data_IF_650851255569
#
_entry.id   IF_650851255569
#
_cell.length_a   1.000
_cell.length_b   1.000
_cell.length_c   1.000
_cell.angle_alpha   90.00
_cell.angle_beta   90.00
_cell.angle_gamma   90.00
#
_symmetry.space_group_name_H-M   'P 1'
#
loop_
_entity.id
_entity.type
_entity.pdbx_description
1 polymer ?
#
# COMPACT_ATOMS: atom_id res chain seq x y z
N UNK A 1 -58.89 -39.73 37.67
CA UNK A 1 -57.87 -40.37 38.49
C UNK A 1 -56.23 -39.65 38.13
N UNK A 2 -55.90 -40.94 36.70
CA UNK A 2 -54.66 -41.10 36.18
C UNK A 2 -53.95 -39.30 36.06
N UNK A 3 -55.48 -39.28 34.86
CA UNK A 3 -54.59 -37.45 34.41
C UNK A 3 -54.39 -35.94 35.18
N UNK A 4 -54.90 -36.62 36.53
CA UNK A 4 -54.75 -34.85 37.68
C UNK A 4 -53.29 -35.51 38.13
N UNK A 5 -52.89 -37.02 37.99
CA UNK A 5 -51.90 -37.41 38.75
C UNK A 5 -50.51 -37.22 37.67
N UNK A 6 -50.85 -37.17 36.13
CA UNK A 6 -49.88 -36.76 35.40
C UNK A 6 -49.31 -35.11 35.57
N UNK A 7 -50.55 -34.36 35.59
CA UNK A 7 -50.31 -32.94 35.74
C UNK A 7 -49.58 -32.94 36.85
N UNK A 8 -50.23 -33.28 38.43
CA UNK A 8 -48.94 -33.69 39.35
C UNK A 8 -47.26 -33.57 39.26
N UNK A 9 -47.19 -34.77 38.80
CA UNK A 9 -46.18 -34.72 38.21
C UNK A 9 -45.20 -34.23 37.22
N UNK A 10 -46.15 -33.41 36.33
CA UNK A 10 -45.54 -32.62 35.18
C UNK A 10 -45.15 -31.32 36.28
N UNK A 11 -46.34 -30.79 36.99
CA UNK A 11 -45.36 -29.95 37.81
C UNK A 11 -44.77 -29.59 38.51
N UNK A 12 -44.22 -31.02 39.62
CA UNK A 12 -43.07 -30.84 39.80
C UNK A 12 -41.65 -31.31 39.29
N UNK A 13 -41.74 -31.69 38.05
CA UNK A 13 -40.64 -32.09 37.40
C UNK A 13 -40.44 -30.31 36.95
N UNK A 14 -41.52 -29.35 36.66
CA UNK A 14 -40.92 -28.19 36.08
C UNK A 14 -40.75 -26.92 37.41
N UNK A 15 -41.03 -27.41 38.67
CA UNK A 15 -40.22 -26.81 39.96
C UNK A 15 -39.12 -27.24 40.09
N UNK A 16 -38.71 -28.89 40.05
CA UNK A 16 -37.25 -29.05 40.13
C UNK A 16 -36.36 -28.53 38.94
N UNK A 17 -36.66 -28.58 37.43
CA UNK A 17 -36.20 -28.07 36.89
C UNK A 17 -36.05 -26.45 36.65
N UNK A 18 -36.89 -25.54 36.94
CA UNK A 18 -36.57 -24.31 37.60
C UNK A 18 -35.67 -24.06 38.78
N UNK A 19 -35.84 -24.60 39.53
CA UNK A 19 -34.63 -24.61 41.15
C UNK A 19 -33.60 -25.01 40.16
N UNK A 20 -32.86 -26.24 39.41
CA UNK A 20 -31.70 -26.51 39.15
C UNK A 20 -31.40 -25.37 37.80
N UNK A 21 -32.24 -25.03 37.24
CA UNK A 21 -31.47 -23.84 36.20
C UNK A 21 -31.28 -22.55 37.06
N UNK A 22 -31.68 -22.33 37.72
CA UNK A 22 -31.29 -21.14 39.05
C UNK A 22 -30.23 -21.06 39.74
N UNK A 23 -29.96 -22.36 40.25
CA UNK A 23 -28.66 -22.98 40.86
C UNK A 23 -27.59 -23.22 39.75
N UNK A 24 -27.39 -23.47 38.27
CA UNK A 24 -26.86 -23.24 37.73
C UNK A 24 -26.50 -22.04 36.98
N UNK A 25 -27.54 -21.06 37.25
CA UNK A 25 -27.10 -19.72 36.87
C UNK A 25 -26.38 -19.01 37.87
N UNK A 26 -26.42 -19.26 39.23
CA UNK A 26 -26.06 -18.66 40.52
C UNK A 26 -24.30 -19.15 40.06
N UNK A 27 -24.07 -20.74 39.89
CA UNK A 27 -22.86 -21.23 39.83
C UNK A 27 -21.95 -20.10 38.86
N UNK A 28 -22.48 -20.13 37.37
CA UNK A 28 -22.02 -18.84 36.52
C UNK A 28 -21.62 -17.83 36.56
N UNK A 29 -22.87 -17.31 37.38
CA UNK A 29 -22.15 -15.65 37.86
C UNK A 29 -21.72 -15.90 39.05
N UNK A 30 -21.16 -16.48 39.80
CA UNK A 30 -19.95 -16.65 41.10
C UNK A 30 -18.29 -16.91 39.97
N UNK A 31 -19.13 -18.06 38.92
CA UNK A 31 -17.32 -18.08 38.59
C UNK A 31 -17.17 -17.12 38.08
N UNK A 32 -17.64 -16.42 36.85
CA UNK A 32 -17.46 -15.56 36.26
C UNK A 32 -17.08 -14.10 36.81
N UNK A 33 -17.57 -13.85 38.51
CA UNK A 33 -16.63 -12.73 38.63
C UNK A 33 -15.43 -13.45 39.80
N UNK A 34 -15.11 -14.61 39.88
CA UNK A 34 -13.77 -14.86 40.40
C UNK A 34 -12.89 -15.17 39.18
N UNK A 35 -13.79 -15.13 37.76
CA UNK A 35 -12.49 -14.68 36.60
C UNK A 35 -12.18 -13.54 36.53
N UNK A 36 -13.37 -12.90 36.26
CA UNK A 36 -12.83 -11.22 36.09
C UNK A 36 -11.89 -10.37 37.32
N UNK A 37 -12.01 -11.06 38.31
CA UNK A 37 -11.07 -10.79 39.38
C UNK A 37 -9.76 -11.20 38.99
N UNK A 38 -9.34 -12.21 38.84
CA UNK A 38 -8.40 -13.01 38.27
C UNK A 38 -7.39 -12.09 37.63
N UNK A 39 -8.70 -12.05 36.30
CA UNK A 39 -8.10 -11.33 35.10
C UNK A 39 -7.55 -9.73 35.42
N UNK A 40 -8.35 -9.22 36.31
CA UNK A 40 -7.74 -7.80 36.69
C UNK A 40 -6.41 -7.57 37.32
N UNK A 41 -6.37 -8.34 38.47
CA UNK A 41 -4.92 -8.95 38.74
C UNK A 41 -3.84 -9.23 38.03
N UNK A 42 -3.87 -10.22 37.11
CA UNK A 42 -2.70 -10.31 35.98
C UNK A 42 -2.31 -9.00 34.78
N UNK A 43 -3.81 -8.18 34.50
CA UNK A 43 -3.78 -7.70 33.67
C UNK A 43 -2.87 -6.41 34.62
N UNK A 44 -3.23 -5.80 36.23
CA UNK A 44 -2.57 -5.07 36.66
C UNK A 44 -1.15 -5.79 36.63
N UNK A 45 -0.64 -6.79 37.29
CA UNK A 45 0.76 -7.45 37.71
C UNK A 45 1.34 -7.19 36.39
N UNK A 46 0.68 -7.37 34.77
CA UNK A 46 1.93 -7.22 33.71
C UNK A 46 1.87 -5.90 33.53
N UNK A 47 0.95 -4.64 33.80
CA UNK A 47 1.30 -3.12 33.66
C UNK A 47 2.02 -2.76 34.72
N UNK A 48 2.62 -3.35 35.77
CA UNK A 48 3.64 -3.30 36.78
C UNK A 48 4.82 -3.66 35.79
N UNK A 49 5.23 -4.81 35.77
CA UNK A 49 6.27 -5.19 34.33
C UNK A 49 6.59 -4.85 33.61
N UNK A 50 5.32 -4.17 32.93
CA UNK A 50 5.56 -3.00 31.30
C UNK A 50 6.41 -1.69 32.23
N UNK A 51 5.62 -1.16 33.18
CA UNK A 51 5.88 0.26 33.99
C UNK A 51 7.51 0.22 34.30
N UNK A 52 8.34 -0.86 35.11
CA UNK A 52 9.45 -1.34 35.93
C UNK A 52 10.46 -1.45 34.39
N UNK A 53 9.96 -1.71 33.47
CA UNK A 53 10.69 -1.96 32.07
C UNK A 53 11.14 -0.64 31.10
N UNK A 54 10.55 0.66 31.28
CA UNK A 54 10.07 1.65 29.97
C UNK A 54 10.98 2.85 30.80
N UNK A 55 10.97 3.18 32.30
CA UNK A 55 11.46 4.53 32.41
C UNK A 55 12.61 5.43 32.10
N UNK A 56 13.47 4.43 31.52
CA UNK A 56 14.69 4.56 31.85
C UNK A 56 15.45 4.18 30.42
N UNK A 57 15.49 2.93 30.27
CA UNK A 57 16.08 2.12 28.95
C UNK A 57 15.73 2.30 27.42
N UNK A 58 14.63 2.34 27.23
CA UNK A 58 14.21 2.71 25.99
C UNK A 58 14.20 3.64 24.81
N UNK A 59 13.80 4.51 25.98
CA UNK A 59 13.60 6.54 25.52
C UNK A 59 14.97 6.50 25.07
N UNK A 60 16.21 5.94 25.74
CA UNK A 60 17.84 5.99 25.51
C UNK A 60 17.95 5.52 24.54
N UNK A 61 17.47 3.99 24.29
CA UNK A 61 17.83 3.50 23.10
C UNK A 61 17.51 4.00 21.99
N UNK A 62 16.29 4.14 21.89
CA UNK A 62 15.46 5.06 21.16
C UNK A 62 16.08 6.05 20.50
N UNK A 63 16.66 7.61 21.13
CA UNK A 63 17.19 8.14 20.71
C UNK A 63 18.72 7.73 20.66
N UNK A 64 19.59 7.21 20.63
CA UNK A 64 20.78 6.46 20.42
C UNK A 64 20.38 5.83 18.88
N UNK A 65 19.45 4.80 18.63
CA UNK A 65 19.04 4.56 17.49
C UNK A 65 18.89 5.73 16.39
N UNK A 66 18.15 7.06 16.84
CA UNK A 66 18.11 7.67 15.78
C UNK A 66 18.75 8.70 15.63
N UNK A 67 20.03 8.75 16.45
CA UNK A 67 21.48 9.33 16.19
C UNK A 67 22.03 8.32 15.02
N UNK A 68 21.98 7.12 15.57
CA UNK A 68 22.44 6.57 14.32
C UNK A 68 22.11 6.31 13.15
N UNK A 69 20.82 5.87 12.87
CA UNK A 69 19.89 5.98 11.87
C UNK A 69 20.25 7.38 10.76
N UNK A 70 20.27 8.74 11.36
CA UNK A 70 20.48 9.97 11.26
C UNK A 70 22.17 9.86 10.40
N UNK A 71 23.17 9.11 10.95
CA UNK A 71 23.89 9.40 10.53
C UNK A 71 24.74 8.50 9.62
N UNK A 72 23.93 6.89 9.56
CA UNK A 72 23.55 6.44 8.19
C UNK A 72 22.86 6.92 7.01
N UNK A 73 21.77 7.52 7.01
CA UNK A 73 21.25 8.31 6.54
C UNK A 73 22.49 9.42 5.33
N UNK A 74 23.45 10.02 6.41
CA UNK A 74 23.72 11.07 5.49
C UNK A 74 25.38 10.30 4.88
N UNK A 75 25.38 8.87 5.43
CA UNK A 75 26.77 8.28 4.61
C UNK A 75 25.97 7.37 3.54
N UNK A 76 24.99 7.46 3.70
CA UNK A 76 24.23 6.43 2.61
C UNK A 76 24.20 7.71 1.12
N UNK A 77 23.99 8.85 1.48
CA UNK A 77 24.00 10.41 0.34
C UNK A 77 25.24 10.18 0.01
N UNK A 78 26.43 10.24 0.72
CA UNK A 78 27.64 10.17 0.32
C UNK A 78 27.93 9.55 -0.44
N UNK A 79 27.88 8.13 -0.27
CA UNK A 79 28.77 6.86 -1.03
C UNK A 79 27.27 7.24 -2.59
N UNK A 80 26.25 7.30 -2.44
CA UNK A 80 25.61 7.07 -3.60
C UNK A 80 25.90 8.52 -4.47
N UNK A 81 26.33 9.94 -4.25
CA UNK A 81 26.90 10.67 -5.18
C UNK A 81 28.49 10.40 -5.34
N UNK A 82 29.55 9.17 -4.83
CA UNK A 82 30.59 8.86 -4.65
C UNK A 82 30.29 7.35 -6.28
N UNK A 83 29.00 7.20 -6.01
CA UNK A 83 28.49 5.93 -6.97
C UNK A 83 28.48 6.78 -8.29
N UNK A 84 27.22 7.92 -8.28
CA UNK A 84 26.88 9.29 -9.02
C UNK A 84 27.95 9.59 -10.12
N UNK A 85 28.76 9.76 -9.45
CA UNK A 85 30.77 10.76 -9.68
C UNK A 85 31.42 9.06 -10.58
N UNK A 86 31.14 7.81 -9.99
CA UNK A 86 32.24 6.89 -10.73
C UNK A 86 31.21 6.21 -12.16
N UNK A 87 30.04 6.24 -11.53
CA UNK A 87 29.22 5.89 -13.34
C UNK A 87 29.56 6.81 -13.96
N UNK A 88 29.57 8.59 -13.76
CA UNK A 88 29.24 9.33 -14.84
C UNK A 88 30.88 8.91 -15.61
N UNK A 89 32.08 8.95 -14.83
CA UNK A 89 33.01 8.43 -15.38
C UNK A 89 33.14 7.71 -16.56
N UNK A 90 32.57 6.63 -15.92
CA UNK A 90 33.01 5.17 -16.32
C UNK A 90 31.47 5.47 -18.27
N UNK A 91 30.90 6.21 -18.00
CA UNK A 91 29.49 6.08 -18.76
C UNK A 91 30.70 7.19 -19.55
N UNK A 92 31.51 7.95 -19.58
CA UNK A 92 32.27 9.04 -20.23
C UNK A 92 33.41 8.16 -21.00
N UNK A 93 33.79 7.02 -20.64
CA UNK A 93 35.18 6.38 -20.77
C UNK A 93 34.27 5.28 -21.94
N UNK A 94 33.30 5.01 -21.53
CA UNK A 94 32.18 3.83 -22.50
C UNK A 94 32.13 4.70 -24.06
N UNK A 95 31.93 5.60 -23.33
CA UNK A 95 31.31 6.72 -25.38
C UNK A 95 32.54 6.55 -25.70
N UNK A 96 33.78 7.44 -25.51
CA UNK A 96 35.33 7.18 -25.92
C UNK A 96 35.64 6.32 -26.46
N UNK A 97 35.37 5.04 -25.66
CA UNK A 97 35.72 3.58 -26.40
C UNK A 97 35.09 3.34 -27.41
N UNK A 98 33.36 3.72 -27.32
CA UNK A 98 33.19 3.47 -28.48
C UNK A 98 32.95 4.16 -29.72
N UNK A 99 33.35 5.33 -29.55
CA UNK A 99 33.82 6.59 -30.47
C UNK A 99 35.05 5.79 -31.14
N UNK A 100 35.63 5.18 -30.45
CA UNK A 100 36.96 5.06 -31.20
C UNK A 100 36.73 3.75 -32.12
N UNK A 101 35.94 2.48 -30.99
CA UNK A 101 35.48 0.88 -31.49
C UNK A 101 35.04 1.69 -33.47
N UNK A 102 33.95 2.31 -33.24
CA UNK A 102 32.75 2.98 -34.35
C UNK A 102 33.53 3.26 -35.45
N UNK A 103 35.18 4.09 -35.10
CA UNK A 103 35.87 4.35 -36.05
C UNK A 103 37.03 2.96 -37.31
N UNK A 104 36.53 2.24 -36.34
CA UNK A 104 37.35 0.75 -36.79
C UNK A 104 36.60 -0.14 -37.40
N UNK A 105 35.11 0.06 -37.32
CA UNK A 105 34.64 -1.22 -38.08
C UNK A 105 33.96 -0.43 -39.54
N UNK A 106 34.37 -1.50 -40.29
CA UNK A 106 33.31 -1.73 -41.82
C UNK A 106 32.26 -1.69 -41.71
N UNK A 107 31.23 -0.89 -42.51
CA UNK A 107 29.61 -1.37 -42.70
C UNK A 107 29.22 -2.42 -43.19
N UNK A 108 28.45 -3.29 -42.69
CA UNK A 108 27.25 -4.03 -43.09
C UNK A 108 26.22 -4.25 -42.00
N UNK A 109 24.87 -4.08 -41.91
CA UNK A 109 23.96 -5.18 -40.93
C UNK A 109 23.20 -5.98 -40.90
N UNK A 110 22.79 -6.77 -40.19
CA UNK A 110 22.07 -7.92 -40.64
C UNK A 110 20.83 -7.90 -39.80
N UNK A 111 19.72 -8.18 -40.38
CA UNK A 111 18.43 -7.87 -40.45
C UNK A 111 17.41 -7.99 -39.27
N UNK A 112 16.54 -7.27 -39.25
CA UNK A 112 15.17 -7.46 -38.06
C UNK A 112 14.57 -8.14 -38.51
N UNK A 113 13.78 -9.25 -37.33
CA UNK A 113 13.10 -10.08 -37.20
C UNK A 113 11.82 -9.50 -37.14
N UNK A 114 10.66 -10.05 -37.72
CA UNK A 114 9.37 -10.07 -37.99
C UNK A 114 8.41 -9.95 -37.12
N UNK A 115 7.30 -9.20 -37.60
CA UNK A 115 6.07 -9.42 -36.45
C UNK A 115 5.22 -10.62 -36.67
N UNK A 116 4.73 -11.68 -35.73
CA UNK A 116 3.29 -11.98 -35.59
C UNK A 116 2.93 -12.67 -34.04
N UNK A 117 3.74 -12.34 -33.21
CA UNK A 117 3.92 -12.99 -31.75
C UNK A 117 3.94 -11.70 -30.58
N UNK A 118 2.88 -11.16 -30.42
CA UNK A 118 3.49 -9.58 -29.24
C UNK A 118 3.58 -9.88 -27.99
N UNK A 119 3.58 -11.23 -27.41
CA UNK A 119 3.07 -11.05 -25.95
C UNK A 119 4.36 -12.01 -25.59
N UNK A 120 4.88 -11.77 -24.38
CA UNK A 120 5.54 -12.87 -23.73
C UNK A 120 5.58 -13.17 -21.98
N UNK A 121 6.17 -14.53 -21.66
CA UNK A 121 6.06 -15.25 -20.22
C UNK A 121 6.66 -14.50 -19.57
N UNK A 122 6.30 -13.61 -18.52
CA UNK A 122 6.56 -13.01 -17.45
C UNK A 122 7.27 -14.06 -16.12
N UNK A 123 8.78 -14.04 -15.81
CA UNK A 123 8.77 -15.05 -14.86
C UNK A 123 8.94 -14.60 -13.54
N UNK A 124 8.56 -15.35 -12.24
CA UNK A 124 8.73 -14.98 -11.07
C UNK A 124 9.98 -15.13 -9.93
N UNK A 125 10.20 -14.62 -9.12
CA UNK A 125 11.10 -15.62 -8.38
C UNK A 125 10.64 -16.97 -7.60
N UNK A 126 11.58 -17.93 -7.14
CA UNK A 126 10.67 -18.75 -6.27
C UNK A 126 10.31 -19.60 -7.12
N UNK A 127 10.23 -20.05 -8.36
CA UNK A 127 9.22 -21.05 -9.20
C UNK A 127 7.86 -20.72 -8.68
N UNK A 128 7.91 -19.17 -8.94
CA UNK A 128 6.34 -18.77 -8.31
C UNK A 128 5.19 -19.06 -10.13
N UNK A 129 3.61 -19.07 -10.12
CA UNK A 129 3.44 -19.22 -11.17
C UNK A 129 3.73 -18.64 -12.87
N UNK A 130 4.05 -18.45 -13.34
CA UNK A 130 4.34 -17.54 -14.75
C UNK A 130 3.06 -16.74 -15.13
N UNK A 131 3.35 -15.89 -15.86
CA UNK A 131 1.81 -14.97 -16.61
C UNK A 131 2.72 -14.93 -17.88
N UNK A 132 1.29 -15.13 -19.06
CA UNK A 132 1.91 -14.73 -20.38
C UNK A 132 0.63 -13.24 -20.26
N UNK A 133 2.00 -12.28 -20.89
CA UNK A 133 1.66 -10.91 -20.32
C UNK A 133 1.80 -10.56 -22.01
N UNK A 134 0.21 -9.51 -22.47
CA UNK A 134 0.16 -8.55 -23.51
C UNK A 134 0.38 -7.60 -23.48
N UNK A 135 1.22 -6.69 -24.38
CA UNK A 135 1.43 -5.46 -24.04
C UNK A 135 0.10 -4.31 -24.16
N UNK A 136 0.00 -3.50 -23.55
CA UNK A 136 -0.67 -2.71 -23.65
C UNK A 136 -1.01 -1.68 -24.91
N UNK A 137 -2.02 -0.88 -25.42
CA UNK A 137 -1.38 0.19 -26.68
C UNK A 137 -1.89 1.12 -25.40
N UNK A 138 -1.11 2.34 -26.15
CA UNK A 138 -1.37 3.85 -25.70
C UNK A 138 -2.59 4.34 -25.10
N UNK A 139 -3.20 3.82 -26.18
CA UNK A 139 -4.92 3.85 -25.42
C UNK A 139 -5.67 3.44 -24.41
N UNK A 140 -5.40 2.12 -24.43
CA UNK A 140 -5.33 1.44 -23.56
C UNK A 140 -5.14 2.16 -21.84
N UNK A 141 -3.99 2.54 -21.72
CA UNK A 141 -2.89 2.95 -21.01
C UNK A 141 -3.70 4.46 -20.30
N UNK A 142 -3.92 5.35 -21.26
CA UNK A 142 -4.50 6.31 -20.88
C UNK A 142 -5.68 6.59 -20.62
N UNK A 143 -6.69 5.51 -21.04
CA UNK A 143 -7.92 5.47 -20.78
C UNK A 143 -8.08 4.93 -19.29
N UNK A 144 -7.46 4.25 -19.10
CA UNK A 144 -7.37 3.23 -17.69
C UNK A 144 -7.25 4.35 -16.43
N UNK A 145 -5.94 5.37 -16.68
CA UNK A 145 -5.52 5.97 -15.79
C UNK A 145 -6.58 7.59 -16.02
N UNK A 146 -7.10 8.19 -17.18
CA UNK A 146 -7.77 8.85 -17.15
C UNK A 146 -9.47 8.34 -16.51
N UNK A 147 -9.62 6.94 -16.25
CA UNK A 147 -10.99 6.62 -15.53
C UNK A 147 -10.95 6.77 -14.19
N UNK A 148 -9.82 6.33 -13.97
CA UNK A 148 -9.30 6.68 -12.09
C UNK A 148 -9.02 7.68 -11.69
N UNK A 149 -8.58 8.92 -12.58
CA UNK A 149 -8.40 10.56 -12.43
C UNK A 149 -10.06 11.00 -12.14
N UNK A 150 -10.44 10.71 -12.94
CA UNK A 150 -12.41 11.13 -12.44
C UNK A 150 -13.04 10.57 -11.49
N UNK A 151 -11.98 9.30 -10.95
CA UNK A 151 -13.27 8.71 -9.99
C UNK A 151 -12.27 9.30 -8.75
N UNK A 152 -11.19 9.52 -8.85
CA UNK A 152 -10.28 11.01 -8.22
C UNK A 152 -10.78 12.15 -7.58
N UNK A 153 -12.07 12.70 -8.25
CA UNK A 153 -12.54 13.99 -8.28
C UNK A 153 -13.67 13.45 -7.49
N UNK A 154 -14.01 12.31 -7.10
CA UNK A 154 -15.09 12.37 -5.92
C UNK A 154 -15.38 12.89 -5.08
N UNK A 155 -15.91 13.47 -4.26
CA UNK A 155 -15.71 14.48 -2.48
C UNK A 155 -15.75 13.14 -2.03
N UNK A 156 -14.41 13.13 -1.16
CA UNK A 156 -14.51 12.10 0.16
C UNK A 156 -15.49 13.71 1.34
N UNK A 157 -16.35 13.03 1.57
CA UNK A 157 -17.31 13.89 2.24
C UNK A 157 -17.24 13.82 3.63
N UNK A 158 -16.78 13.27 4.80
CA UNK A 158 -16.40 13.48 5.89
C UNK A 158 -15.21 13.44 6.03
N UNK A 159 -14.45 14.49 7.20
CA UNK A 159 -13.23 14.38 7.15
C UNK A 159 -13.61 13.68 8.84
N UNK A 160 -12.09 12.62 8.99
CA UNK A 160 -12.19 11.72 10.15
C UNK A 160 -11.90 12.57 11.24
N UNK A 161 -10.19 13.44 11.07
CA UNK A 161 -10.09 14.30 11.91
C UNK A 161 -8.31 14.63 11.43
N UNK A 162 -7.56 14.24 12.72
CA UNK A 162 -5.96 14.64 11.86
C UNK A 162 -5.35 13.07 12.01
N UNK A 163 -4.26 12.39 11.62
CA UNK A 163 -3.69 11.46 12.43
C UNK A 163 -2.06 11.82 12.09
N UNK A 164 -0.77 11.91 12.73
CA UNK A 164 0.48 12.76 12.50
C UNK A 164 0.38 13.59 12.09
N UNK A 165 -0.39 15.00 12.31
CA UNK A 165 -0.18 15.96 11.73
C UNK A 165 -1.27 16.14 10.33
N UNK A 166 -1.71 14.97 9.36
CA UNK A 166 -1.98 14.57 8.32
C UNK A 166 -3.69 14.74 8.61
N UNK A 167 -4.52 16.12 7.68
CA UNK A 167 -5.88 15.68 7.61
C UNK A 167 -6.11 14.54 7.25
N UNK A 168 -7.31 13.79 7.41
CA UNK A 168 -7.80 12.74 7.13
C UNK A 168 -9.24 13.01 6.55
N UNK A 169 -9.30 12.73 4.82
CA UNK A 169 -10.88 12.34 4.47
C UNK A 169 -11.16 11.33 4.19
N UNK A 170 -12.03 10.65 4.33
CA UNK A 170 -12.95 9.24 3.94
C UNK A 170 -14.03 9.78 3.17
N UNK A 171 -13.98 8.76 2.21
CA UNK A 171 -15.49 8.39 1.54
C UNK A 171 -16.45 7.11 2.08
N UNK A 172 -17.29 7.65 2.31
CA UNK A 172 -18.43 6.62 2.39
C UNK A 172 -17.68 5.35 1.38
N UNK A 173 -18.09 4.18 1.57
CA UNK A 173 -18.03 2.78 0.68
C UNK A 173 -18.91 2.75 -0.21
N UNK A 174 -17.95 2.74 -1.30
CA UNK A 174 -19.17 3.22 -2.58
C UNK A 174 -19.25 1.35 -3.05
N UNK A 175 -20.64 0.59 -3.23
CA UNK A 175 -20.49 -0.82 -3.69
C UNK A 175 -20.09 -0.49 -5.31
N UNK A 176 -19.16 -1.02 -5.61
CA UNK A 176 -18.73 -1.38 -7.39
C UNK A 176 -20.23 -2.16 -8.07
N UNK A 177 -20.35 -3.16 -6.98
CA UNK A 177 -21.65 -4.00 -7.98
C UNK A 177 -22.69 -4.11 -6.52
N UNK A 178 -23.52 -4.02 -6.76
CA UNK A 178 -24.52 -4.49 -5.99
C UNK A 178 -24.28 -6.03 -5.48
N UNK A 179 -23.72 -6.25 -3.42
CA UNK A 179 -23.78 -7.40 -2.90
C UNK A 179 -22.32 -8.25 -3.17
N UNK A 180 -21.56 -7.71 -4.01
CA UNK A 180 -19.89 -8.05 -4.11
C UNK A 180 -18.65 -7.61 -3.90
N UNK A 181 -18.73 -6.23 -3.52
CA UNK A 181 -17.54 -5.39 -3.46
C UNK A 181 -17.34 -3.95 -3.06
N UNK A 182 -16.94 -3.63 -1.62
CA UNK A 182 -16.75 -2.29 -1.40
C UNK A 182 -15.81 -1.84 -1.81
N UNK A 183 -15.46 -0.59 -2.05
CA UNK A 183 -14.46 0.26 -2.75
C UNK A 183 -14.17 1.31 -1.48
N UNK A 184 -12.99 1.03 -0.55
CA UNK A 184 -12.87 2.34 0.46
C UNK A 184 -11.92 2.82 -0.48
N UNK A 185 -12.05 4.69 0.17
CA UNK A 185 -11.03 5.75 -0.41
C UNK A 185 -10.47 6.89 0.64
N UNK A 186 -9.19 6.91 0.89
CA UNK A 186 -9.40 7.87 1.82
C UNK A 186 -8.33 9.06 0.60
N UNK A 187 -8.43 10.57 1.60
CA UNK A 187 -7.78 11.65 1.12
C UNK A 187 -7.07 12.23 2.74
N UNK A 188 -5.66 12.06 2.21
CA UNK A 188 -4.85 12.77 3.24
C UNK A 188 -4.07 14.13 2.51
N UNK A 189 -4.06 15.02 3.49
CA UNK A 189 -3.82 16.49 3.34
C UNK A 189 -3.16 17.38 4.20
N UNK A 190 -1.97 17.94 3.76
CA UNK A 190 -1.11 18.77 4.67
C UNK A 190 -0.39 19.36 3.74
N UNK A 191 -0.11 20.80 4.12
CA UNK A 191 0.97 21.82 3.67
C UNK A 191 2.31 21.00 4.27
N UNK A 192 3.69 20.91 4.07
CA UNK A 192 4.68 21.11 3.75
C UNK A 192 5.77 22.51 3.86
N UNK A 193 6.35 22.32 4.60
CA UNK A 193 7.74 23.01 4.49
C UNK A 193 8.60 22.53 3.65
N UNK A 194 8.52 22.87 2.65
CA UNK A 194 9.86 22.40 1.46
C UNK A 194 9.11 23.09 0.10
N UNK A 195 10.35 23.56 -0.49
CA UNK A 195 9.81 23.99 -1.82
C UNK A 195 9.79 23.00 -3.15
N UNK A 196 9.32 22.71 -3.66
CA UNK A 196 8.83 22.00 -5.53
C UNK A 196 9.58 21.58 -5.49
N UNK A 197 10.72 22.34 -5.98
CA UNK A 197 11.87 21.73 -6.52
C UNK A 197 12.83 20.27 -5.48
N UNK A 198 12.55 20.55 -4.34
CA UNK A 198 13.08 19.85 -3.66
C UNK A 198 12.68 18.21 -3.68
N UNK A 199 11.32 18.74 -3.49
CA UNK A 199 10.33 17.69 -3.68
C UNK A 199 10.89 16.90 -4.52
N UNK A 200 10.64 17.76 -6.04
CA UNK A 200 10.68 16.66 -7.09
C UNK A 200 12.20 16.13 -7.31
N UNK A 201 13.24 16.47 -6.61
CA UNK A 201 14.41 15.95 -6.57
C UNK A 201 14.46 14.96 -5.62
N UNK A 202 13.97 14.50 -4.59
CA UNK A 202 13.48 13.36 -3.90
C UNK A 202 12.56 12.32 -3.95
N UNK A 203 11.62 12.68 -4.95
CA UNK A 203 10.30 11.87 -4.86
C UNK A 203 11.01 10.16 -5.75
N UNK A 204 11.26 10.86 -7.25
CA UNK A 204 11.45 9.87 -8.53
C UNK A 204 12.95 9.54 -7.43
N UNK A 205 13.67 9.42 -6.73
CA UNK A 205 14.87 8.95 -6.10
C UNK A 205 14.50 8.22 -4.68
N UNK A 206 13.03 7.90 -4.10
CA UNK A 206 12.63 7.12 -3.12
C UNK A 206 12.99 5.85 -3.61
N UNK A 207 13.18 5.24 -2.52
CA UNK A 207 13.71 3.64 -2.73
C UNK A 207 12.30 3.34 -2.57
N UNK A 208 12.29 2.14 -3.70
CA UNK A 208 10.89 1.35 -4.07
C UNK A 208 10.73 0.89 -2.99
N UNK A 209 11.33 0.09 -2.00
CA UNK A 209 10.85 -0.06 -0.52
C UNK A 209 9.96 0.91 0.00
N UNK A 210 9.76 2.24 -0.44
CA UNK A 210 8.92 3.06 0.43
C UNK A 210 8.17 3.77 -0.48
N UNK A 211 7.78 3.46 -1.64
CA UNK A 211 6.69 3.37 -2.61
C UNK A 211 5.15 3.07 -2.12
N UNK A 212 4.57 3.73 -2.60
CA UNK A 212 3.04 3.45 -2.16
C UNK A 212 2.58 1.80 -1.85
N UNK A 213 2.56 0.92 -1.74
CA UNK A 213 2.17 -0.52 -1.57
C UNK A 213 0.62 -0.01 -2.19
N UNK A 214 0.27 -0.27 -2.87
CA UNK A 214 -1.53 -0.10 -3.48
C UNK A 214 -2.59 -1.56 -2.74
N UNK A 215 -1.55 -2.42 -2.63
CA UNK A 215 -2.34 -3.71 -1.88
C UNK A 215 -1.97 -4.52 -0.70
N UNK A 216 -1.99 -4.21 0.55
CA UNK A 216 -1.48 -4.72 1.47
C UNK A 216 -2.14 -5.97 1.99
N UNK A 217 -1.36 -7.55 1.64
CA UNK A 217 -1.98 -8.75 2.07
C UNK A 217 -2.85 -8.50 3.44
N UNK A 218 -2.78 -8.10 4.18
CA UNK A 218 -3.83 -8.07 5.42
C UNK A 218 -4.96 -7.76 5.15
N UNK A 219 -5.61 -6.54 4.17
CA UNK A 219 -6.39 -5.97 3.97
C UNK A 219 -7.23 -7.27 2.55
N UNK A 220 -6.14 -8.07 2.61
CA UNK A 220 -6.73 -9.46 1.97
C UNK A 220 -7.29 -10.87 2.68
N UNK A 221 -7.35 -10.28 4.28
CA UNK A 221 -7.08 -11.49 5.12
C UNK A 221 -5.84 -12.56 5.30
N UNK A 222 -5.10 -12.32 4.38
CA UNK A 222 -3.74 -13.18 3.79
C UNK A 222 -2.54 -12.60 4.41
N UNK A 223 -1.55 -13.22 4.55
CA UNK A 223 0.05 -12.69 5.33
C UNK A 223 0.98 -12.81 4.49
N UNK A 224 1.45 -11.65 4.41
CA UNK A 224 2.50 -11.91 3.42
C UNK A 224 3.88 -12.61 4.11
N UNK A 225 4.47 -13.71 3.40
CA UNK A 225 5.62 -14.49 3.93
C UNK A 225 7.11 -14.26 3.20
N UNK A 226 7.03 -12.99 2.28
CA UNK A 226 8.05 -12.68 1.82
C UNK A 226 8.49 -10.97 1.20
N UNK A 227 9.39 -10.68 0.17
CA UNK A 227 9.17 -9.60 -0.10
C UNK A 227 8.89 -9.25 -1.50
N UNK A 228 8.49 -7.98 -1.85
CA UNK A 228 7.04 -7.76 -2.83
C UNK A 228 8.45 -7.61 -4.40
N UNK A 229 7.97 -8.31 -5.09
CA UNK A 229 8.68 -8.32 -6.38
C UNK A 229 7.69 -7.21 -7.67
N UNK A 230 8.75 -6.35 -7.83
CA UNK A 230 8.52 -5.81 -8.92
C UNK A 230 8.21 -5.59 -10.02
N UNK A 231 8.44 -5.47 -11.44
CA UNK A 231 9.23 -5.53 -12.52
C UNK A 231 8.28 -4.60 -13.60
N UNK A 232 9.09 -3.61 -14.29
CA UNK A 232 8.74 -2.85 -15.52
C UNK A 232 8.54 -3.89 -16.52
N UNK A 233 7.42 -3.93 -17.06
CA UNK A 233 6.94 -4.16 -18.21
C UNK A 233 6.53 -3.77 -19.55
N UNK A 234 6.77 -2.48 -19.75
CA UNK A 234 6.48 -2.02 -20.72
C UNK A 234 6.70 -0.18 -20.38
N UNK A 235 7.50 0.36 -21.15
CA UNK A 235 7.55 1.87 -21.08
C UNK A 235 6.95 2.50 -22.30
N UNK A 236 5.95 3.07 -22.09
CA UNK A 236 5.35 4.55 -22.93
C UNK A 236 6.46 5.74 -22.96
N UNK A 237 7.00 6.30 -22.32
CA UNK A 237 7.43 7.74 -22.19
C UNK A 237 8.07 7.15 -21.03
N UNK A 238 9.22 8.27 -20.76
CA UNK A 238 10.43 9.01 -19.56
C UNK A 238 9.33 8.88 -17.80
N UNK A 239 7.64 8.71 -18.27
CA UNK A 239 6.93 9.05 -17.51
C UNK A 239 5.88 8.27 -17.00
N UNK A 240 5.95 7.54 -17.92
CA UNK A 240 4.70 6.81 -17.92
C UNK A 240 4.95 4.82 -18.29
N UNK A 241 5.18 4.11 -16.84
CA UNK A 241 5.37 2.83 -16.80
C UNK A 241 4.42 1.70 -16.65
N UNK A 242 4.30 0.32 -16.84
CA UNK A 242 3.59 -0.78 -16.82
C UNK A 242 4.05 -1.45 -16.18
N UNK A 243 3.92 -1.95 -15.21
CA UNK A 243 4.39 -2.83 -13.72
C UNK A 243 3.57 -4.04 -13.38
N UNK A 244 4.08 -5.06 -13.33
CA UNK A 244 3.69 -5.98 -12.63
C UNK A 244 4.23 -5.88 -11.11
N UNK A 245 3.14 -6.22 -10.19
CA UNK A 245 3.90 -6.49 -8.83
C UNK A 245 3.02 -7.50 -8.51
N UNK A 246 3.88 -8.56 -7.34
CA UNK A 246 3.59 -9.89 -6.95
C UNK A 246 3.92 -10.07 -5.27
N UNK A 247 3.09 -10.04 -4.60
CA UNK A 247 3.20 -9.68 -3.48
C UNK A 247 3.16 -11.79 -2.80
N UNK A 248 4.39 -12.04 -2.73
CA UNK A 248 4.28 -13.46 -1.89
C UNK A 248 3.41 -13.77 -0.17
N UNK A 249 2.61 -14.70 -0.31
CA UNK A 249 1.87 -15.26 0.88
C UNK A 249 1.29 -16.55 0.77
N UNK A 250 0.51 -16.62 1.56
CA UNK A 250 -0.53 -18.02 1.57
C UNK A 250 -0.91 -18.20 0.33
N UNK A 251 -1.31 -17.40 -0.75
CA UNK A 251 -1.41 -16.69 -1.86
C UNK A 251 -0.45 -15.72 -2.34
N UNK A 252 -0.20 -15.83 -3.28
CA UNK A 252 0.47 -14.72 -4.46
C UNK A 252 -0.57 -13.63 -4.69
N UNK A 253 -0.55 -12.72 -4.22
CA UNK A 253 -1.23 -11.32 -4.55
C UNK A 253 -0.70 -10.80 -5.62
N UNK A 254 -0.98 -10.62 -7.16
CA UNK A 254 -0.66 -10.24 -8.34
C UNK A 254 -1.79 -9.11 -8.75
N UNK A 255 -1.09 -7.81 -9.10
CA UNK A 255 -1.55 -7.23 -10.01
C UNK A 255 -0.32 -6.52 -11.30
N UNK A 256 -1.24 -5.86 -11.98
CA UNK A 256 -0.73 -4.91 -13.06
C UNK A 256 -0.42 -3.32 -12.63
N UNK A 257 -0.02 -2.16 -12.59
CA UNK A 257 0.37 -1.12 -11.89
C UNK A 257 0.49 -0.32 -12.99
N UNK A 258 0.02 0.90 -13.54
CA UNK A 258 -0.07 2.09 -14.21
C UNK A 258 0.48 3.11 -13.46
N UNK A 259 1.72 3.48 -13.82
CA UNK A 259 2.51 4.59 -13.06
C UNK A 259 2.65 5.58 -14.07
N UNK A 260 1.93 6.91 -13.93
CA UNK A 260 2.15 8.00 -14.65
C UNK A 260 2.51 9.26 -13.78
N UNK A 261 3.05 9.85 -14.19
CA UNK A 261 3.64 11.13 -13.83
C UNK A 261 3.50 12.14 -14.86
N UNK A 262 2.64 13.18 -14.30
CA UNK A 262 2.46 14.71 -15.23
C UNK A 262 2.97 15.81 -14.38
N UNK A 263 3.67 16.58 -15.07
CA UNK A 263 3.59 17.99 -14.49
C UNK A 263 2.95 19.78 -15.48
N UNK A 264 2.33 19.90 -14.61
CA UNK A 264 1.35 20.93 -15.46
C UNK A 264 1.97 22.30 -14.66
N UNK A 265 1.05 23.72 -15.23
CA UNK A 265 1.39 25.34 -14.91
C UNK A 265 0.36 25.18 -15.08
N UNK A 266 -0.86 25.39 -13.59
CA UNK A 266 -1.84 25.80 -13.03
C UNK A 266 -2.41 27.21 -13.84
N UNK A 267 -3.63 27.54 -14.08
CA UNK A 267 -4.06 29.01 -14.80
C UNK A 267 -3.49 30.10 -13.49
N UNK A 268 -3.35 30.13 -12.56
CA UNK A 268 -2.66 31.18 -11.55
C UNK A 268 -1.14 31.10 -11.59
N UNK A 269 -0.47 30.68 -12.41
CA UNK A 269 1.00 30.37 -12.72
C UNK A 269 1.51 29.56 -12.21
N UNK A 270 0.95 28.88 -10.42
CA UNK A 270 1.66 27.74 -9.61
C UNK A 270 1.85 26.90 -10.47
N UNK A 271 2.62 25.82 -10.04
CA UNK A 271 3.53 24.65 -10.71
C UNK A 271 2.53 23.52 -9.82
N UNK A 272 1.84 22.34 -10.13
CA UNK A 272 1.60 21.44 -10.21
C UNK A 272 2.36 19.92 -10.43
N UNK A 273 2.22 18.67 -9.08
CA UNK A 273 2.99 17.63 -9.80
C UNK A 273 2.43 16.63 -9.81
N UNK A 274 2.08 15.96 -10.10
CA UNK A 274 1.00 14.80 -9.89
C UNK A 274 1.88 13.42 -10.52
N UNK A 275 1.89 12.49 -9.19
CA UNK A 275 2.18 11.17 -9.34
C UNK A 275 0.79 9.99 -9.33
N UNK A 276 0.73 9.57 -10.13
CA UNK A 276 -0.50 7.76 -10.68
C UNK A 276 0.09 6.80 -10.40
N UNK A 277 -0.48 6.02 -9.53
CA UNK A 277 0.05 4.80 -9.61
C UNK A 277 -1.40 4.02 -9.58
N UNK A 278 -2.15 3.29 -10.79
CA UNK A 278 -3.32 2.75 -10.72
C UNK A 278 -3.47 1.37 -11.05
N UNK A 279 -3.96 0.39 -10.11
CA UNK A 279 -4.42 -1.14 -11.03
C UNK A 279 -5.48 -0.85 -11.72
N UNK A 280 -4.64 -1.83 -13.08
CA UNK A 280 -5.49 -1.54 -13.98
C UNK A 280 -5.50 -3.09 -15.30
N UNK A 281 -6.17 -3.39 -16.23
CA UNK A 281 -5.87 -4.61 -16.78
C UNK A 281 -6.30 -4.02 -18.41
N UNK A 282 -5.85 -4.78 -19.66
CA UNK A 282 -5.95 -5.01 -20.38
C UNK A 282 -7.17 -6.18 -20.76
N UNK A 283 -7.92 -5.85 -22.04
CA UNK A 283 -8.66 -7.37 -22.11
C UNK A 283 -8.11 -8.45 -23.17
N UNK A 284 -6.78 -8.03 -23.49
CA UNK A 284 -6.15 -9.02 -24.14
C UNK A 284 -5.51 -9.96 -22.68
N UNK A 285 -4.74 -9.29 -21.85
CA UNK A 285 -4.38 -10.27 -20.71
C UNK A 285 -5.99 -10.34 -19.70
N UNK A 286 -6.68 -9.74 -19.81
CA UNK A 286 -7.68 -10.57 -19.08
C UNK A 286 -8.20 -11.98 -19.23
N UNK A 287 -8.11 -12.06 -20.96
CA UNK A 287 -7.92 -13.50 -22.05
C UNK A 287 -7.34 -14.59 -21.80
N UNK A 288 -6.15 -13.95 -21.71
CA UNK A 288 -4.60 -15.15 -21.59
C UNK A 288 -5.28 -15.54 -20.03
N UNK A 289 -5.10 -14.80 -19.05
CA UNK A 289 -5.88 -15.20 -17.82
C UNK A 289 -7.00 -16.36 -17.18
N UNK A 290 -8.18 -16.12 -18.38
CA UNK A 290 -9.44 -16.73 -18.16
C UNK A 290 -8.68 -18.22 -18.83
N UNK A 291 -8.06 -17.97 -20.33
CA UNK A 291 -7.31 -19.68 -21.02
C UNK A 291 -6.03 -20.17 -19.89
N UNK A 292 -5.26 -19.62 -18.75
CA UNK A 292 -4.49 -20.06 -18.27
C UNK A 292 -5.68 -21.00 -16.74
N UNK A 293 -7.04 -20.60 -16.57
CA UNK A 293 -7.41 -20.31 -15.67
C UNK A 293 -7.63 -20.45 -14.46
N UNK A 294 -8.44 -20.62 -12.96
CA UNK A 294 -7.68 -20.50 -12.04
C UNK A 294 -6.29 -20.49 -11.12
N UNK A 295 -5.64 -20.36 -11.14
CA UNK A 295 -4.23 -21.04 -10.13
C UNK A 295 -4.27 -20.69 -8.79
N UNK A 296 -4.12 -21.68 -8.01
CA UNK A 296 -4.35 -22.53 -6.98
C UNK A 296 -3.50 -21.15 -6.00
N UNK A 297 -2.47 -21.00 -6.24
CA UNK A 297 -1.39 -19.84 -6.03
C UNK A 297 -1.31 -18.84 -5.36
N UNK A 298 -1.95 -17.97 -6.57
CA UNK A 298 -2.46 -16.79 -7.29
C UNK A 298 -3.29 -16.06 -7.36
N UNK A 299 -3.78 -14.88 -7.02
CA UNK A 299 -4.89 -14.19 -6.90
C UNK A 299 -4.58 -12.61 -6.82
N UNK A 300 -5.82 -12.55 -8.49
CA UNK A 300 -5.03 -11.14 -9.17
C UNK A 300 -6.01 -10.36 -8.53
N UNK A 301 -5.83 -8.83 -7.82
CA UNK A 301 -6.08 -7.65 -7.59
C UNK A 301 -6.13 -6.90 -9.32
N UNK A 302 -7.72 -6.39 -9.17
CA UNK A 302 -7.92 -5.73 -10.59
C UNK A 302 -8.32 -4.36 -10.36
N UNK A 303 -8.11 -4.02 -9.09
CA UNK A 303 -8.74 -2.53 -8.21
C UNK A 303 -8.29 -1.79 -7.37
N UNK A 304 -7.79 -0.49 -7.11
CA UNK A 304 -6.82 0.26 -6.68
C UNK A 304 -5.92 1.24 -6.98
N UNK A 305 -5.56 1.82 -6.18
CA UNK A 305 -4.40 2.81 -6.79
C UNK A 305 -4.04 4.27 -5.00
N UNK A 306 -3.31 5.34 -6.04
CA UNK A 306 -3.36 6.39 -4.85
C UNK A 306 -2.95 7.02 -6.44
N UNK A 307 -3.39 8.58 -6.07
CA UNK A 307 -2.92 9.65 -6.81
C UNK A 307 -2.58 10.96 -5.87
N UNK A 308 -1.23 11.22 -6.22
CA UNK A 308 -0.36 12.18 -5.11
C UNK A 308 -0.36 13.37 -6.08
N UNK A 309 -0.71 14.71 -5.38
CA UNK A 309 -0.46 15.78 -6.25
C UNK A 309 -0.32 16.47 -5.11
N UNK A 310 1.01 17.14 -6.10
CA UNK A 310 1.82 18.28 -4.97
C UNK A 310 1.89 20.01 -5.73
N UNK A 311 1.10 20.94 -4.76
CA UNK A 311 1.16 22.00 -5.68
C UNK A 311 1.95 22.71 -4.76
N UNK A 312 2.70 23.58 -5.75
CA UNK A 312 3.36 24.87 -5.21
C UNK A 312 2.25 25.80 -4.52
N UNK A 313 2.58 26.37 -3.08
CA UNK A 313 2.07 27.40 -2.56
C UNK A 313 3.05 28.36 -2.70
N UNK A 314 4.12 28.39 -2.20
CA UNK A 314 4.97 29.80 -2.22
C UNK A 314 6.53 28.98 -2.27
N UNK A 315 7.39 29.75 -2.74
CA UNK A 315 9.03 29.46 -2.77
C UNK A 315 9.37 28.26 -2.02
N UNK A 316 8.99 28.17 -0.96
CA UNK A 316 9.40 27.49 0.63
C UNK A 316 8.32 26.49 0.73
N UNK A 317 7.11 26.23 0.44
CA UNK A 317 5.77 25.67 0.70
C UNK A 317 5.27 24.95 -0.43
N UNK A 318 4.53 23.46 0.08
CA UNK A 318 4.21 23.15 -0.75
C UNK A 318 2.54 22.38 -0.19
N UNK A 319 1.41 22.14 -1.12
CA UNK A 319 0.43 21.50 -0.65
C UNK A 319 0.40 20.19 -1.06
N UNK A 320 0.60 19.30 0.08
CA UNK A 320 0.36 17.19 -0.87
C UNK A 320 -0.80 17.02 -0.40
N UNK A 321 -1.37 16.46 -1.45
CA UNK A 321 -2.43 15.85 -1.38
C UNK A 321 -2.61 14.45 -1.66
N UNK A 322 -2.58 13.11 -1.02
CA UNK A 322 -2.40 11.60 -1.30
C UNK A 322 -3.83 11.02 -1.08
N UNK A 323 -4.12 10.39 -2.57
CA UNK A 323 -5.52 9.96 -2.46
C UNK A 323 -5.00 8.70 -2.71
N UNK A 324 -6.15 7.61 -1.86
CA UNK A 324 -5.80 6.21 -2.31
C UNK A 324 -7.02 5.46 -2.37
N UNK A 325 -7.68 4.65 -3.03
CA UNK A 325 -8.47 3.56 -2.85
C UNK A 325 -8.17 2.10 -3.22
N UNK A 326 -9.52 1.32 -2.71
CA UNK A 326 -9.07 0.00 -3.09
C UNK A 326 -10.13 -0.83 -2.79
N UNK A 327 -9.87 -2.06 -3.33
CA UNK A 327 -11.11 -3.11 -3.03
C UNK A 327 -11.46 -3.71 -1.46
N UNK A 328 -12.23 -3.94 -1.11
CA UNK A 328 -12.47 -3.80 0.56
C UNK A 328 -12.92 -5.65 0.92
N UNK A 329 -12.69 -6.34 1.28
CA UNK A 329 -13.32 -7.62 2.19
C UNK A 329 -14.71 -7.42 2.55
N UNK A 330 -14.82 -6.23 3.54
CA UNK A 330 -16.02 -5.73 4.00
C UNK A 330 -16.42 -4.60 4.68
N UNK A 331 -17.24 -4.33 4.97
CA UNK A 331 -17.27 -2.69 5.34
C UNK A 331 -16.74 -2.46 6.31
N UNK A 332 -16.77 -3.18 7.43
CA UNK A 332 -15.84 -3.02 8.82
C UNK A 332 -13.87 -2.74 8.60
N UNK A 333 -13.91 -3.81 7.68
CA UNK A 333 -12.48 -3.59 6.83
C UNK A 333 -12.05 -2.34 6.06
N UNK A 334 -13.14 -2.12 5.57
CA UNK A 334 -12.63 -0.63 4.51
C UNK A 334 -12.77 0.63 5.80
N UNK A 335 -13.43 0.46 6.37
CA UNK A 335 -13.51 1.59 7.79
C UNK A 335 -11.83 1.91 8.25
N UNK A 336 -11.17 0.87 8.03
CA UNK A 336 -9.58 1.09 8.69
C UNK A 336 -8.53 1.26 7.95
N UNK A 337 -9.22 1.02 6.31
CA UNK A 337 -8.01 0.93 5.84
C UNK A 337 -6.61 2.30 5.43
N UNK A 338 -7.61 3.74 5.90
CA UNK A 338 -6.79 4.75 5.79
C UNK A 338 -5.90 4.91 7.03
N UNK A 339 -5.76 3.80 8.47
CA UNK A 339 -4.76 3.73 8.95
C UNK A 339 -3.09 3.09 9.01
N UNK A 340 -3.74 2.42 7.41
CA UNK A 340 -2.91 1.45 7.26
C UNK A 340 -2.06 2.65 6.09
N UNK A 341 -2.60 3.39 4.91
CA UNK A 341 -2.52 3.69 3.80
C UNK A 341 -1.71 5.30 4.30
N UNK A 342 -2.16 5.73 5.51
CA UNK A 342 -1.23 6.86 6.05
C UNK A 342 0.16 6.57 6.17
N UNK A 343 0.82 5.58 6.21
CA UNK A 343 2.05 5.00 6.15
C UNK A 343 2.78 5.83 5.13
N UNK A 344 2.24 5.42 3.72
CA UNK A 344 3.14 6.69 2.44
C UNK A 344 3.11 7.86 3.37
N UNK A 345 2.03 8.87 2.97
CA UNK A 345 2.23 10.14 3.44
C UNK A 345 2.90 10.61 4.17
N UNK A 346 2.99 10.24 5.48
CA UNK A 346 4.52 10.10 6.65
C UNK A 346 5.41 10.01 6.14
N UNK A 347 5.97 8.83 5.22
CA UNK A 347 6.87 8.50 4.52
C UNK A 347 7.67 9.58 3.87
N UNK A 348 6.67 10.03 2.52
CA UNK A 348 6.78 10.92 2.25
C UNK A 348 7.60 12.31 2.98
N UNK A 349 6.90 12.48 3.58
CA UNK A 349 6.82 14.49 4.56
C UNK A 349 8.10 13.72 5.53
N UNK A 350 8.58 12.55 5.71
CA UNK A 350 10.26 12.19 6.87
C UNK A 350 11.15 12.80 5.36
N UNK A 351 11.04 11.86 4.07
CA UNK A 351 11.94 12.73 3.44
C UNK A 351 12.36 13.84 2.57
N UNK A 352 11.00 14.37 2.78
CA UNK A 352 11.03 15.77 1.81
C UNK A 352 11.06 17.16 2.93
N UNK A 353 10.80 16.87 4.40
CA UNK A 353 10.66 17.51 5.26
C UNK A 353 11.38 16.98 6.43
N UNK A 354 11.77 16.86 6.55
CA UNK A 354 12.91 15.96 7.49
C UNK A 354 13.13 16.50 9.02
N UNK A 355 12.93 18.14 8.95
CA UNK A 355 13.47 18.84 10.26
C UNK A 355 12.08 18.80 11.22
N UNK A 356 11.07 17.95 11.11
CA UNK A 356 10.09 18.52 11.78
C UNK A 356 9.70 17.36 12.54
N UNK A 357 9.94 15.92 12.61
CA UNK A 357 10.49 14.66 13.71
C UNK A 357 11.07 15.32 14.58
N UNK A 358 12.25 16.16 14.28
CA UNK A 358 13.21 16.24 15.59
C UNK A 358 12.18 17.26 16.67
N UNK A 359 11.52 17.89 16.56
CA UNK A 359 10.99 18.86 17.21
C UNK A 359 9.67 18.16 17.81
N UNK A 360 9.35 16.82 19.16
CA UNK A 360 8.43 16.38 19.40
C UNK A 360 9.24 16.43 21.11
#
# INVERSE_FOLDING_TARGET
MREKRRREQQRQRMVNWRRLKKEKMADMLYERRVLEKELQLQVMEARVRLDRMQVGSLATAYRQSLVECAALTSENIALREAIEHQTSIKTQLERETDAFLGQLRPVDPPPSLSNDETGWCVQFPNNEPSLYFTPFTRAEFEAIVSRNDIAVSHPCTATIGKILGWTVHYSPLTQTTPGESFMARARFTRRLRCPLDEAERILPRLDKKLWPVLVEPRSWGLTQTGETFCQVLQDFSQNAHLMVCNLPGEVNLRYLVLAWHTRQRRSDGKRDDKYILTIGDSQANARNRDVEGPQKDVQWVLEGGICTTITEVDESTIDVVCEQWAGCLSEQHGRELYIDWIRFPVCLEQNVSPARLLCL
#
